data_IF_234441206334
#
_entry.id   IF_234441206334
#
_cell.length_a   1.000
_cell.length_b   1.000
_cell.length_c   1.000
_cell.angle_alpha   90.00
_cell.angle_beta   90.00
_cell.angle_gamma   90.00
#
_symmetry.space_group_name_H-M   'P 1'
#
loop_
_entity.id
_entity.type
_entity.pdbx_description
1 polymer ?
#
# COMPACT_ATOMS: atom_id res chain seq x y z
N UNK A 1 -30.28 9.57 -37.60
CA UNK A 1 -30.18 8.64 -36.86
C UNK A 1 -28.99 9.42 -35.49
N UNK A 2 -29.89 10.32 -34.71
CA UNK A 2 -29.22 10.71 -33.82
C UNK A 2 -28.68 10.00 -32.46
N UNK A 3 -28.10 9.79 -32.30
CA UNK A 3 -27.48 9.03 -31.09
C UNK A 3 -27.13 9.95 -29.78
N UNK A 4 -28.21 10.12 -29.19
CA UNK A 4 -28.63 10.54 -28.05
C UNK A 4 -27.81 9.59 -26.84
N UNK A 5 -26.22 9.53 -27.06
CA UNK A 5 -25.44 8.83 -25.98
C UNK A 5 -25.48 9.76 -24.66
N UNK A 6 -26.70 9.74 -23.84
CA UNK A 6 -26.62 10.18 -22.51
C UNK A 6 -26.08 11.11 -21.92
N UNK A 7 -25.71 12.48 -21.41
CA UNK A 7 -24.72 12.86 -20.97
C UNK A 7 -24.39 12.21 -19.47
N UNK A 8 -25.30 11.56 -19.39
CA UNK A 8 -25.41 11.27 -17.63
C UNK A 8 -24.52 9.70 -17.66
N UNK A 9 -24.53 8.63 -18.72
CA UNK A 9 -23.79 7.63 -18.79
C UNK A 9 -21.60 8.03 -18.90
N UNK A 10 -21.71 9.28 -19.86
CA UNK A 10 -20.60 9.61 -20.53
C UNK A 10 -19.97 10.54 -18.88
N UNK A 11 -20.78 11.29 -18.53
CA UNK A 11 -20.38 11.83 -16.85
C UNK A 11 -20.28 11.03 -16.19
N UNK A 12 -20.61 9.80 -15.79
CA UNK A 12 -20.90 8.52 -14.80
C UNK A 12 -19.48 8.21 -14.97
N UNK A 13 -19.36 7.83 -16.16
CA UNK A 13 -17.67 7.02 -16.55
C UNK A 13 -16.69 7.50 -16.61
N UNK A 14 -17.02 8.76 -16.40
CA UNK A 14 -15.93 10.16 -16.63
C UNK A 14 -15.20 9.82 -15.32
N UNK A 15 -16.88 10.18 -14.21
CA UNK A 15 -16.15 10.23 -12.53
C UNK A 15 -15.83 8.60 -12.00
N UNK A 16 -16.06 7.84 -12.73
CA UNK A 16 -15.86 6.20 -12.26
C UNK A 16 -14.20 6.17 -12.79
N UNK A 17 -14.08 6.81 -13.67
CA UNK A 17 -12.45 6.66 -14.24
C UNK A 17 -11.19 7.62 -13.19
N UNK A 18 -11.95 8.78 -13.35
CA UNK A 18 -11.14 9.46 -12.21
C UNK A 18 -11.25 9.28 -10.48
N UNK A 19 -11.99 8.63 -9.95
CA UNK A 19 -11.71 7.87 -8.92
C UNK A 19 -10.75 6.68 -8.97
N UNK A 20 -10.80 5.98 -9.88
CA UNK A 20 -10.07 4.96 -10.00
C UNK A 20 -8.61 5.55 -10.31
N UNK A 21 -8.52 6.06 -11.29
CA UNK A 21 -7.14 7.15 -10.95
C UNK A 21 -6.54 7.39 -9.94
N UNK A 22 -7.55 8.33 -9.37
CA UNK A 22 -7.60 8.76 -7.48
C UNK A 22 -6.92 7.46 -6.74
N UNK A 23 -7.75 6.33 -7.00
CA UNK A 23 -6.99 5.15 -6.40
C UNK A 23 -5.94 4.29 -6.37
N UNK A 24 -5.87 4.34 -7.81
CA UNK A 24 -5.03 3.26 -8.11
C UNK A 24 -3.52 3.54 -6.86
N UNK A 25 -3.09 4.63 -6.94
CA UNK A 25 -1.68 5.01 -6.04
C UNK A 25 -2.31 4.69 -4.60
N UNK A 26 -3.21 4.27 -3.92
CA UNK A 26 -3.79 4.57 -2.59
C UNK A 26 -3.69 2.28 -2.76
N UNK A 27 -4.17 2.00 -4.38
CA UNK A 27 -3.80 0.09 -4.05
C UNK A 27 -2.51 -0.07 -4.23
N UNK A 28 -1.81 0.71 -4.79
CA UNK A 28 -0.16 0.37 -5.01
C UNK A 28 0.70 0.04 -3.39
N UNK A 29 0.18 1.09 -3.00
CA UNK A 29 0.53 1.83 -1.72
C UNK A 29 0.28 0.56 -0.57
N UNK A 30 -1.03 -0.30 -0.70
CA UNK A 30 -1.24 -1.49 0.58
C UNK A 30 -0.65 -2.44 -0.10
N UNK A 31 0.68 -2.70 -1.16
CA UNK A 31 1.58 -3.62 -1.45
C UNK A 31 2.70 -3.24 -0.70
N UNK A 32 2.87 -2.28 -0.92
CA UNK A 32 4.50 -2.19 -0.28
C UNK A 32 4.37 -2.27 1.23
N UNK A 33 3.33 -1.80 2.11
CA UNK A 33 3.08 -2.06 3.33
C UNK A 33 3.33 -3.67 3.83
N UNK A 34 2.33 -3.91 3.07
CA UNK A 34 2.41 -5.47 3.23
C UNK A 34 3.94 -6.50 3.21
N UNK A 35 4.55 -6.08 2.00
CA UNK A 35 5.71 -6.07 1.45
C UNK A 35 6.97 -5.89 2.59
N UNK A 36 6.74 -4.81 3.35
CA UNK A 36 7.62 -4.01 4.38
C UNK A 36 7.40 -5.05 5.46
N UNK A 37 6.46 -4.99 6.12
CA UNK A 37 6.19 -5.95 7.07
C UNK A 37 6.52 -7.30 6.86
N UNK A 38 5.91 -8.25 5.53
CA UNK A 38 6.61 -9.37 5.17
C UNK A 38 8.07 -9.82 5.46
N UNK A 39 9.05 -8.50 4.79
CA UNK A 39 10.26 -8.61 4.69
C UNK A 39 11.09 -8.64 6.13
N UNK A 40 10.71 -7.51 6.71
CA UNK A 40 11.06 -7.17 7.44
C UNK A 40 10.87 -8.21 9.32
N UNK A 41 9.94 -8.46 9.23
CA UNK A 41 9.43 -9.48 10.02
C UNK A 41 10.20 -10.67 9.73
N UNK A 42 10.30 -11.22 8.53
CA UNK A 42 11.13 -12.56 8.14
C UNK A 42 12.66 -12.46 8.37
N UNK A 43 12.68 -10.91 8.36
CA UNK A 43 14.75 -11.01 8.69
C UNK A 43 14.71 -11.00 10.08
N UNK A 44 13.93 -10.48 10.72
CA UNK A 44 14.07 -10.54 12.33
C UNK A 44 13.22 -11.82 12.74
N UNK A 45 12.36 -12.96 12.02
CA UNK A 45 11.98 -13.84 12.67
C UNK A 45 13.64 -14.56 12.77
N UNK A 46 14.47 -14.36 11.64
CA UNK A 46 15.41 -15.08 11.21
C UNK A 46 17.02 -14.84 11.86
N UNK A 47 16.72 -13.88 12.66
CA UNK A 47 17.67 -13.43 13.59
C UNK A 47 17.40 -14.12 14.87
N UNK A 48 16.59 -13.63 15.07
CA UNK A 48 16.02 -14.16 16.47
C UNK A 48 16.09 -15.72 16.48
N UNK A 49 16.05 -16.24 15.41
CA UNK A 49 15.81 -17.73 15.49
C UNK A 49 17.57 -18.48 15.44
N UNK A 50 18.84 -17.97 15.03
CA UNK A 50 19.73 -18.06 14.84
C UNK A 50 20.44 -17.58 16.73
N UNK A 51 19.81 -16.49 17.43
CA UNK A 51 20.26 -16.34 18.22
C UNK A 51 19.96 -17.05 19.33
N UNK A 52 18.69 -17.33 19.13
CA UNK A 52 17.87 -18.58 20.29
C UNK A 52 17.38 -17.25 21.24
N UNK A 53 17.15 -16.32 20.77
CA UNK A 53 16.82 -15.47 21.39
C UNK A 53 15.37 -15.28 21.59
N UNK A 54 14.16 -14.74 22.42
CA UNK A 54 12.75 -14.16 23.01
C UNK A 54 12.63 -13.25 21.30
N UNK A 55 11.50 -13.10 21.06
CA UNK A 55 11.22 -12.96 19.18
C UNK A 55 11.38 -11.65 19.37
N UNK A 56 12.31 -10.69 19.85
CA UNK A 56 12.79 -9.24 20.29
C UNK A 56 12.95 -8.63 18.37
N UNK A 57 13.80 -8.90 17.73
CA UNK A 57 13.99 -9.04 16.44
C UNK A 57 12.93 -8.83 15.48
N UNK A 58 12.08 -10.11 15.32
CA UNK A 58 10.80 -10.21 14.66
C UNK A 58 9.97 -8.87 14.76
N UNK A 59 9.44 -8.43 16.40
CA UNK A 59 8.53 -7.76 16.88
C UNK A 59 9.29 -6.35 16.37
N UNK A 60 10.50 -6.21 16.94
CA UNK A 60 11.32 -4.81 15.90
C UNK A 60 10.89 -4.45 14.82
N UNK A 61 11.46 -5.82 14.33
CA UNK A 61 10.94 -5.78 12.62
C UNK A 61 9.59 -5.58 12.26
N UNK A 62 8.37 -6.25 12.84
CA UNK A 62 7.15 -5.79 12.55
C UNK A 62 7.21 -4.28 12.78
N UNK A 63 7.43 -3.79 13.95
CA UNK A 63 6.84 -2.11 14.16
C UNK A 63 7.47 -1.83 13.19
N UNK A 64 9.53 -1.69 12.43
CA UNK A 64 9.69 -0.66 11.61
C UNK A 64 9.10 -1.02 10.38
N UNK A 65 8.40 -2.25 10.02
CA UNK A 65 7.87 -2.92 8.71
C UNK A 65 6.34 -1.92 8.36
N UNK A 66 6.01 -1.62 9.38
CA UNK A 66 4.76 -0.71 9.45
C UNK A 66 5.21 0.74 9.35
N UNK A 67 5.81 1.01 10.21
CA UNK A 67 6.53 2.50 9.89
C UNK A 67 7.33 2.93 9.03
N UNK A 68 7.76 2.05 8.16
CA UNK A 68 8.57 2.41 7.15
C UNK A 68 7.25 2.33 5.64
N UNK A 69 6.57 1.49 5.85
CA UNK A 69 5.56 1.35 4.99
C UNK A 69 4.32 2.31 4.91
N UNK A 70 4.01 3.12 6.38
CA UNK A 70 3.44 4.24 6.06
C UNK A 70 4.21 5.39 6.05
N UNK A 71 5.62 5.28 5.78
CA UNK A 71 6.19 6.52 5.53
C UNK A 71 6.21 6.29 3.69
N UNK A 72 6.47 5.03 3.39
CA UNK A 72 6.26 5.43 2.09
C UNK A 72 5.35 5.53 1.42
N UNK A 73 3.70 5.14 2.08
CA UNK A 73 2.28 5.96 1.78
C UNK A 73 2.49 7.72 1.76
N UNK A 74 3.00 7.91 2.88
CA UNK A 74 2.70 9.40 3.57
C UNK A 74 3.82 9.85 2.31
N UNK A 75 4.52 9.45 1.62
CA UNK A 75 5.83 10.45 0.44
C UNK A 75 4.95 10.09 -0.80
N UNK A 76 4.41 8.66 -0.85
CA UNK A 76 3.45 8.79 -2.03
C UNK A 76 2.38 9.65 -2.38
N UNK A 77 1.65 9.74 -1.16
CA UNK A 77 0.68 10.70 -1.44
C UNK A 77 0.93 12.34 -1.31
N UNK A 78 1.88 12.32 -0.66
CA UNK A 78 2.62 14.06 -0.45
C UNK A 78 3.70 14.34 -1.78
N UNK A 79 3.94 13.61 -2.66
CA UNK A 79 4.59 14.14 -4.29
C UNK A 79 3.59 14.15 -5.14
N UNK A 80 2.19 14.51 -4.33
CA UNK A 80 1.31 14.78 -6.15
C UNK A 80 1.19 16.17 -5.51
#
# INVERSE_FOLDING_TARGET
MAKNEDPFFARSAKALQNNAEQAGPAAGASYTLIGAIMLLGAIGYGIDRWRGTSPWFLLGGLLLGIVVGMYELARTVWKR
#
